data_IF_530265113039
#
_entry.id   IF_530265113039
#
_cell.length_a   1.000
_cell.length_b   1.000
_cell.length_c   1.000
_cell.angle_alpha   90.00
_cell.angle_beta   90.00
_cell.angle_gamma   90.00
#
_symmetry.space_group_name_H-M   'P 1'
#
loop_
_entity.id
_entity.type
_entity.pdbx_description
1 polymer ?
#
# COMPACT_ATOMS: atom_id res chain seq x y z
N UNK A 1 13.67 -34.48 -5.43
CA UNK A 1 13.67 -33.31 -6.33
C UNK A 1 13.45 -32.37 -5.37
N UNK A 2 14.16 -30.83 -5.37
CA UNK A 2 13.88 -30.10 -4.54
C UNK A 2 13.23 -29.62 -5.68
N UNK A 3 11.19 -28.50 -5.32
CA UNK A 3 10.62 -28.31 -6.02
C UNK A 3 11.46 -26.62 -6.42
N UNK A 4 11.81 -26.38 -7.45
CA UNK A 4 12.37 -25.27 -7.41
C UNK A 4 11.28 -24.22 -7.88
N UNK A 5 10.57 -23.57 -6.68
CA UNK A 5 9.92 -22.23 -6.61
C UNK A 5 10.10 -21.19 -6.68
N UNK A 6 9.93 -20.50 -7.80
CA UNK A 6 10.52 -19.12 -8.03
C UNK A 6 9.82 -18.36 -7.21
N UNK A 7 10.29 -17.44 -5.91
CA UNK A 7 9.15 -16.67 -5.48
C UNK A 7 9.39 -15.40 -5.63
N UNK A 8 8.70 -14.16 -5.87
CA UNK A 8 8.66 -12.85 -6.11
C UNK A 8 7.99 -12.31 -5.02
N UNK A 9 8.17 -10.97 -4.55
CA UNK A 9 7.07 -10.54 -3.31
C UNK A 9 6.98 -9.16 -4.65
N UNK A 10 5.74 -9.16 -4.57
CA UNK A 10 4.85 -7.64 -5.05
C UNK A 10 4.69 -6.93 -3.69
N UNK A 11 4.91 -5.45 -3.88
CA UNK A 11 4.86 -4.64 -2.84
C UNK A 11 3.80 -3.35 -3.71
N UNK A 12 2.62 -3.16 -2.92
CA UNK A 12 1.96 -2.23 -3.60
C UNK A 12 1.83 -1.05 -2.70
N UNK A 13 2.43 -0.13 -2.70
CA UNK A 13 2.79 0.94 -1.71
C UNK A 13 1.30 1.90 -2.52
N UNK A 14 0.36 1.96 -1.13
CA UNK A 14 -0.49 2.59 -1.01
C UNK A 14 0.34 4.41 -0.22
N UNK A 15 -0.47 5.14 -0.85
CA UNK A 15 0.13 6.69 0.23
C UNK A 15 -0.88 6.06 1.63
N UNK A 16 -0.59 6.23 2.63
CA UNK A 16 -1.18 6.28 3.71
C UNK A 16 -2.49 7.42 4.50
N UNK A 17 -2.42 8.56 3.71
CA UNK A 17 -3.51 9.35 3.54
C UNK A 17 -4.95 7.96 2.83
N UNK A 18 -4.27 7.63 1.74
CA UNK A 18 -5.32 6.68 0.99
C UNK A 18 -5.66 5.44 1.63
N UNK A 19 -5.23 5.15 2.00
CA UNK A 19 -4.89 4.03 3.21
C UNK A 19 -5.86 4.15 4.77
N UNK A 20 -5.42 4.91 5.12
CA UNK A 20 -6.64 5.53 6.53
C UNK A 20 -8.04 5.49 5.74
N UNK A 21 -8.19 6.30 4.52
CA UNK A 21 -9.52 6.71 3.94
C UNK A 21 -10.07 5.49 3.81
N UNK A 22 -9.57 4.06 2.80
CA UNK A 22 -9.94 2.80 2.86
C UNK A 22 -10.67 2.25 4.04
N UNK A 23 -9.32 2.43 5.19
CA UNK A 23 -9.75 1.62 6.23
C UNK A 23 -10.82 2.01 7.20
N UNK A 24 -10.74 3.62 7.53
CA UNK A 24 -11.77 4.19 8.73
C UNK A 24 -12.86 4.41 7.75
N UNK A 25 -12.87 5.15 6.58
CA UNK A 25 -14.29 5.48 6.32
C UNK A 25 -14.80 4.24 4.87
N UNK A 26 -14.04 3.62 4.10
CA UNK A 26 -14.71 2.36 3.18
C UNK A 26 -15.44 1.48 3.65
N UNK A 27 -14.15 0.51 4.88
CA UNK A 27 -14.43 -0.40 5.47
C UNK A 27 -14.87 -0.44 6.66
N UNK A 28 -14.86 0.64 7.08
CA UNK A 28 -15.07 1.13 8.42
C UNK A 28 -14.88 0.10 9.72
N UNK A 29 -13.17 0.31 9.66
CA UNK A 29 -12.82 -1.04 10.56
C UNK A 29 -12.82 -0.67 12.27
N UNK A 30 -12.79 0.40 12.14
CA UNK A 30 -11.94 1.54 13.38
C UNK A 30 -12.26 3.01 13.25
N UNK A 31 -12.38 3.75 14.00
CA UNK A 31 -12.36 5.38 13.43
C UNK A 31 -11.50 6.10 13.43
N UNK A 32 -11.32 7.00 12.21
CA UNK A 32 -9.67 7.57 11.82
C UNK A 32 -8.59 7.70 12.64
N UNK A 33 -9.17 7.97 14.06
CA UNK A 33 -8.26 8.25 15.07
C UNK A 33 -7.59 7.15 15.73
N UNK A 34 -8.31 6.37 15.96
CA UNK A 34 -7.99 4.70 16.37
C UNK A 34 -7.31 4.27 15.04
N UNK A 35 -7.20 4.08 13.92
CA UNK A 35 -6.84 3.36 12.92
C UNK A 35 -5.64 4.35 12.66
N UNK A 36 -5.27 5.38 12.56
CA UNK A 36 -4.08 6.47 11.97
C UNK A 36 -2.85 6.02 13.60
N UNK A 37 -4.01 6.07 14.57
CA UNK A 37 -2.58 5.63 16.04
C UNK A 37 -2.19 4.04 15.80
N UNK A 38 -3.29 3.29 15.02
CA UNK A 38 -2.75 1.94 14.69
C UNK A 38 -1.72 1.86 13.81
N UNK A 39 -1.79 2.70 12.68
CA UNK A 39 -1.14 2.00 11.79
C UNK A 39 0.43 3.19 12.05
N UNK A 40 0.42 4.06 13.12
CA UNK A 40 1.96 4.69 13.27
C UNK A 40 2.58 3.04 13.97
N UNK A 41 1.48 2.47 14.85
CA UNK A 41 2.17 2.08 16.03
C UNK A 41 3.03 0.37 15.10
N UNK A 42 1.65 0.06 14.59
CA UNK A 42 1.93 -1.17 13.65
C UNK A 42 2.84 -1.15 12.02
N UNK A 43 2.50 -0.22 11.35
CA UNK A 43 3.11 0.13 10.48
C UNK A 43 4.61 0.40 10.64
N UNK A 44 5.12 0.53 11.72
CA UNK A 44 6.43 0.30 12.36
C UNK A 44 7.19 -0.64 12.39
N UNK A 45 6.27 -1.82 12.99
CA UNK A 45 6.67 -2.93 12.83
C UNK A 45 6.89 -3.82 11.40
N UNK A 46 6.02 -3.48 11.02
CA UNK A 46 5.35 -3.68 9.15
C UNK A 46 6.80 -3.60 8.34
N UNK A 47 7.74 -2.12 8.73
CA UNK A 47 8.09 -1.73 7.84
C UNK A 47 9.62 -2.60 8.08
N UNK A 48 10.16 -2.80 9.10
CA UNK A 48 10.72 -2.97 10.00
C UNK A 48 11.07 -4.44 9.37
N UNK A 49 9.85 -5.81 9.11
CA UNK A 49 9.79 -6.68 8.49
C UNK A 49 9.91 -6.93 6.71
N UNK A 50 9.64 -5.60 6.32
CA UNK A 50 9.49 -5.79 4.72
C UNK A 50 11.05 -4.94 4.67
N UNK A 51 11.79 -4.68 5.63
CA UNK A 51 13.13 -4.69 5.12
C UNK A 51 14.23 -5.77 5.60
N UNK A 52 13.36 -6.81 5.68
CA UNK A 52 14.46 -8.34 6.11
C UNK A 52 13.82 -9.11 4.47
N UNK A 53 12.72 -8.52 3.83
CA UNK A 53 13.11 -9.30 2.33
C UNK A 53 14.04 -8.83 1.39
N UNK A 54 14.36 -9.89 0.94
CA UNK A 54 15.24 -9.76 -0.06
C UNK A 54 15.54 -8.12 -1.02
N UNK A 55 16.74 -7.45 -1.67
CA UNK A 55 15.48 -6.76 -2.57
C UNK A 55 15.57 -7.38 -4.19
N UNK A 56 16.33 -8.75 -4.29
CA UNK A 56 16.90 -9.21 -5.60
C UNK A 56 15.08 -9.51 -6.05
N UNK A 57 14.57 -10.10 -4.73
CA UNK A 57 13.37 -10.69 -5.17
C UNK A 57 11.96 -10.00 -4.89
N UNK A 58 12.01 -8.48 -4.95
CA UNK A 58 11.15 -7.34 -3.98
C UNK A 58 10.78 -6.88 -5.65
N UNK A 59 9.78 -6.44 -5.89
CA UNK A 59 9.05 -4.99 -6.60
C UNK A 59 8.52 -4.31 -6.09
N UNK A 60 8.32 -3.14 -6.14
CA UNK A 60 7.36 -2.49 -5.64
C UNK A 60 7.07 -0.95 -6.47
N UNK A 61 6.17 -0.73 -6.51
CA UNK A 61 4.87 0.22 -7.06
C UNK A 61 3.88 0.95 -6.44
N UNK A 62 3.71 1.84 -6.85
CA UNK A 62 2.82 2.96 -6.18
C UNK A 62 1.77 3.07 -6.80
N UNK A 63 0.09 2.59 -5.75
CA UNK A 63 -1.18 2.52 -6.11
C UNK A 63 -1.88 3.91 -6.71
N UNK A 64 -2.51 3.33 -7.22
CA UNK A 64 -3.36 4.56 -8.42
C UNK A 64 -2.76 4.78 -9.21
N UNK A 65 -1.68 4.41 -9.88
CA UNK A 65 -0.85 4.47 -11.67
C UNK A 65 -1.82 3.31 -11.73
N UNK A 66 -3.02 2.94 -11.91
CA UNK A 66 -3.55 1.77 -12.48
C UNK A 66 -2.69 1.12 -13.89
N UNK A 67 -2.22 2.09 -14.82
CA UNK A 67 -1.53 1.30 -15.71
C UNK A 67 -0.37 1.11 -15.45
N UNK A 68 0.29 1.52 -14.83
CA UNK A 68 1.88 0.88 -14.33
C UNK A 68 1.42 -0.33 -13.46
N UNK A 69 0.26 -0.36 -12.75
CA UNK A 69 -0.08 -1.37 -11.71
C UNK A 69 0.09 -2.86 -12.50
N UNK A 70 -1.00 -2.64 -13.37
CA UNK A 70 -1.78 -3.58 -14.41
C UNK A 70 0.03 -3.97 -15.57
N UNK A 71 0.61 -3.18 -15.83
CA UNK A 71 1.43 -3.54 -16.66
C UNK A 71 2.68 -4.57 -15.86
N UNK A 72 2.43 -4.26 -14.35
CA UNK A 72 3.62 -4.65 -13.67
C UNK A 72 3.20 -6.26 -13.14
N UNK A 73 1.55 -6.55 -12.99
CA UNK A 73 1.00 -7.37 -12.73
C UNK A 73 1.37 -8.41 -13.52
N UNK A 74 0.64 -8.30 -14.89
CA UNK A 74 1.03 -8.52 -16.30
C UNK A 74 2.24 -9.24 -16.59
N UNK A 75 3.79 -9.02 -15.95
CA UNK A 75 4.76 -9.23 -15.90
C UNK A 75 4.86 -10.63 -15.39
N UNK A 76 3.68 -11.23 -14.06
CA UNK A 76 3.63 -12.02 -13.35
C UNK A 76 2.91 -12.97 -13.27
N UNK A 77 1.17 -12.35 -13.87
CA UNK A 77 0.23 -13.13 -14.42
C UNK A 77 -0.17 -12.69 -15.73
N UNK A 78 -1.20 -13.34 -16.25
CA UNK A 78 -1.80 -12.97 -17.24
C UNK A 78 -2.43 -11.77 -17.37
N UNK A 79 -2.78 -10.92 -18.20
CA UNK A 79 -3.25 -9.68 -18.76
C UNK A 79 -4.81 -9.37 -18.00
N UNK A 80 -5.74 -10.77 -18.09
CA UNK A 80 -6.86 -10.41 -17.74
C UNK A 80 -7.10 -10.86 -16.22
N UNK A 81 -5.98 -11.68 -15.40
CA UNK A 81 -5.81 -11.31 -14.41
C UNK A 81 -5.49 -10.01 -13.86
N UNK A 82 -4.49 -9.66 -14.80
CA UNK A 82 -3.46 -8.24 -13.99
C UNK A 82 -4.99 -7.55 -13.65
N UNK A 83 -5.65 -7.10 -15.39
CA UNK A 83 -6.75 -6.14 -15.05
C UNK A 83 -7.55 -6.11 -14.10
N UNK A 84 -7.88 -7.51 -13.90
CA UNK A 84 -9.30 -8.05 -12.61
C UNK A 84 -8.20 -7.76 -11.04
N UNK A 85 -7.30 -7.95 -10.80
CA UNK A 85 -6.50 -7.35 -9.77
C UNK A 85 -6.54 -6.02 -9.50
N UNK A 86 -6.14 -5.33 -10.31
CA UNK A 86 -6.11 -3.70 -10.45
C UNK A 86 -7.54 -3.25 -10.01
N UNK A 87 -8.59 -3.74 -11.25
CA UNK A 87 -9.98 -3.25 -10.59
C UNK A 87 -10.13 -3.34 -8.82
N UNK A 88 -9.96 -4.95 -8.87
CA UNK A 88 -10.76 -5.03 -7.18
C UNK A 88 -9.51 -4.37 -6.52
N UNK A 89 -8.46 -4.11 -6.29
CA UNK A 89 -7.47 -2.90 -5.73
C UNK A 89 -8.37 -1.46 -5.94
N UNK A 90 -8.77 -1.02 -7.13
CA UNK A 90 -9.02 0.23 -7.01
C UNK A 90 -10.69 0.46 -6.21
N UNK A 91 -11.33 -0.84 -6.28
CA UNK A 91 -12.53 -0.75 -5.63
C UNK A 91 -12.74 -0.28 -4.48
N UNK A 92 -11.39 0.20 -3.42
CA UNK A 92 -11.46 0.32 -2.27
C UNK A 92 -10.70 1.97 -1.96
N UNK A 93 -10.33 2.62 -3.68
CA UNK A 93 -10.37 4.25 -3.52
C UNK A 93 -11.43 4.73 -3.01
N UNK A 94 -10.98 5.72 -2.09
CA UNK A 94 -12.27 6.77 -1.44
C UNK A 94 -11.81 8.30 -2.05
N UNK A 95 -12.72 8.67 -2.18
CA UNK A 95 -12.86 10.01 -2.92
C UNK A 95 -12.29 11.08 -2.12
N UNK A 96 -11.49 12.08 -2.21
CA UNK A 96 -11.30 13.44 -1.44
C UNK A 96 -12.15 13.60 -0.80
N UNK A 97 -13.69 13.97 -1.33
CA UNK A 97 -14.58 14.98 -0.65
C UNK A 97 -14.95 14.19 0.65
N UNK A 98 -14.72 12.30 0.87
CA UNK A 98 -15.21 11.87 2.25
C UNK A 98 -13.80 12.51 2.79
N UNK A 99 -12.93 12.56 2.99
CA UNK A 99 -12.19 12.84 3.36
C UNK A 99 -12.18 14.33 4.28
N UNK A 100 -12.34 15.34 3.11
CA UNK A 100 -12.93 16.54 3.89
C UNK A 100 -14.13 16.64 5.01
N UNK A 101 -14.83 15.64 4.66
CA UNK A 101 -15.60 15.52 5.90
C UNK A 101 -15.37 15.44 7.51
N UNK A 102 -13.94 14.58 7.49
CA UNK A 102 -13.11 14.10 8.88
C UNK A 102 -12.60 15.71 9.13
N UNK A 103 -13.25 15.78 10.12
CA UNK A 103 -12.59 17.74 10.88
C UNK A 103 -10.98 17.35 11.35
N UNK A 104 -10.31 16.35 11.35
CA UNK A 104 -8.99 15.90 12.04
C UNK A 104 -7.93 15.72 10.93
N UNK A 105 -8.78 15.21 9.87
CA UNK A 105 -7.77 14.55 8.82
C UNK A 105 -6.50 14.74 8.63
N UNK A 106 -6.14 15.89 8.29
CA UNK A 106 -4.62 16.54 8.37
C UNK A 106 -3.99 16.18 9.53
N UNK A 107 -4.36 16.40 10.42
CA UNK A 107 -3.66 15.73 11.70
C UNK A 107 -3.26 14.33 11.88
N UNK A 108 -4.49 13.43 11.30
CA UNK A 108 -3.89 12.09 11.13
C UNK A 108 -3.00 11.64 9.94
N UNK A 109 -3.58 12.17 9.16
CA UNK A 109 -2.02 12.06 8.18
C UNK A 109 -0.55 13.16 8.00
N UNK A 110 -0.98 13.98 9.13
CA UNK A 110 0.09 14.01 9.47
C UNK A 110 1.01 13.40 10.56
N UNK A 111 0.31 12.36 11.65
CA UNK A 111 1.15 11.99 12.21
C UNK A 111 1.53 10.75 11.80
N UNK A 112 1.33 10.13 10.20
CA UNK A 112 1.26 9.15 9.42
C UNK A 112 2.70 9.69 9.01
N UNK A 113 3.32 10.68 8.76
CA UNK A 113 4.31 11.01 7.81
C UNK A 113 5.43 10.42 7.83
N UNK A 114 6.22 10.11 9.26
CA UNK A 114 7.45 9.26 9.52
C UNK A 114 7.51 8.32 8.90
N UNK A 115 6.15 6.97 9.06
CA UNK A 115 5.95 6.23 8.21
C UNK A 115 5.78 6.16 6.86
N UNK A 116 5.03 6.59 6.72
CA UNK A 116 5.12 7.51 4.99
C UNK A 116 6.63 7.45 4.09
N UNK A 117 7.45 8.24 4.66
CA UNK A 117 9.01 8.37 3.99
C UNK A 117 9.43 7.56 4.44
N UNK A 118 9.28 6.14 5.90
CA UNK A 118 10.31 5.28 5.61
C UNK A 118 9.68 3.85 4.86
N UNK A 119 8.25 4.05 4.06
CA UNK A 119 7.79 2.80 3.03
C UNK A 119 8.37 3.92 1.56
N UNK A 120 7.83 5.17 1.54
CA UNK A 120 9.05 5.56 0.24
C UNK A 120 10.21 5.32 0.18
N UNK A 121 10.83 4.96 0.94
CA UNK A 121 12.78 4.99 0.77
C UNK A 121 12.64 3.33 0.71
N UNK A 122 11.84 2.66 1.52
CA UNK A 122 11.56 1.16 1.08
C UNK A 122 11.18 0.87 -0.47
N UNK A 123 9.75 1.42 -0.89
CA UNK A 123 9.73 1.27 -2.36
C UNK A 123 10.93 1.87 -3.59
N UNK A 124 11.64 2.79 -2.97
CA UNK A 124 12.51 3.71 -3.90
C UNK A 124 14.10 2.16 -3.95
N UNK A 125 14.38 1.77 -2.50
CA UNK A 125 15.41 0.77 -2.70
C UNK A 125 15.17 -0.42 -3.31
N UNK A 126 13.75 -0.63 -3.65
CA UNK A 126 13.66 -2.18 -4.16
C UNK A 126 13.76 -1.75 -5.87
N UNK A 127 13.57 -0.59 -6.35
CA UNK A 127 13.80 -0.53 -7.54
C UNK A 127 14.76 -0.31 -8.47
N UNK A 128 15.90 -0.33 -7.50
CA UNK A 128 17.28 0.33 -7.68
C UNK A 128 18.14 -0.64 -8.47
#
# INVERSE_FOLDING_TARGET
AAANVDLHVLLIHRPLDDALAADCLHRDFMSCAEQAAYMTVEGGVMVEQLRNIPPGITSCFQYGQLDVMENTLSGHVDSEQAAHLVETLWRDHVDAGRRESVSEWSTYVQSLSELQRDLDELCKSVTG
#
